data_IF_921688588984
#
_entry.id   IF_921688588984
#
_cell.length_a   1.000
_cell.length_b   1.000
_cell.length_c   1.000
_cell.angle_alpha   90.00
_cell.angle_beta   90.00
_cell.angle_gamma   90.00
#
_symmetry.space_group_name_H-M   'P 1'
#
loop_
_entity.id
_entity.type
_entity.pdbx_description
1 polymer ?
#
# COMPACT_ATOMS: atom_id res chain seq x y z
N UNK A 1 4.40 23.65 6.98
CA UNK A 1 3.70 22.70 5.68
C UNK A 1 4.17 21.41 6.44
N UNK A 2 3.28 20.27 5.96
CA UNK A 2 3.86 18.88 6.09
C UNK A 2 4.50 18.46 4.89
N UNK A 3 5.54 18.36 4.73
CA UNK A 3 6.51 17.92 3.68
C UNK A 3 5.83 16.45 2.72
N UNK A 4 5.75 16.42 1.58
CA UNK A 4 4.97 15.19 0.67
C UNK A 4 5.57 14.05 1.48
N UNK A 5 7.10 13.81 1.37
CA UNK A 5 7.34 12.45 1.65
C UNK A 5 6.94 12.24 3.86
N UNK A 6 6.93 13.46 4.04
CA UNK A 6 6.44 13.17 5.74
C UNK A 6 4.99 12.57 5.80
N UNK A 7 4.32 12.94 4.83
CA UNK A 7 2.36 12.56 4.66
C UNK A 7 2.46 10.87 4.34
N UNK A 8 3.62 10.44 3.51
CA UNK A 8 3.48 9.27 2.89
C UNK A 8 4.48 8.55 4.37
N UNK A 9 5.55 8.93 4.89
CA UNK A 9 5.88 8.04 6.26
C UNK A 9 4.73 7.81 7.05
N UNK A 10 4.10 8.88 7.87
CA UNK A 10 2.95 8.84 8.67
C UNK A 10 1.31 8.10 8.50
N UNK A 11 1.36 7.94 6.74
CA UNK A 11 0.65 7.02 6.66
C UNK A 11 1.29 5.74 6.90
N UNK A 12 2.47 5.23 6.72
CA UNK A 12 2.97 3.94 7.06
C UNK A 12 2.96 3.96 8.26
N UNK A 13 3.28 4.89 8.90
CA UNK A 13 3.53 4.31 10.46
C UNK A 13 2.19 4.40 11.47
N UNK A 14 1.41 4.33 10.62
CA UNK A 14 0.00 3.87 11.15
C UNK A 14 -0.23 2.34 10.35
N UNK A 15 0.23 1.69 10.10
CA UNK A 15 -0.03 0.15 9.63
C UNK A 15 0.33 -0.54 10.75
N UNK A 16 -0.47 -0.59 12.00
CA UNK A 16 -0.26 -1.31 12.66
C UNK A 16 -1.23 -2.42 12.40
N UNK A 17 -0.35 -3.81 13.08
CA UNK A 17 0.71 -3.92 13.73
C UNK A 17 1.79 -4.41 13.01
N UNK A 18 1.74 -3.67 11.81
CA UNK A 18 3.33 -4.09 11.21
C UNK A 18 4.18 -3.26 10.99
N UNK A 19 3.73 -1.86 11.56
CA UNK A 19 4.85 -0.27 11.37
C UNK A 19 4.04 0.00 12.54
N UNK A 20 5.07 1.15 13.35
CA UNK A 20 4.54 2.09 14.41
C UNK A 20 4.91 3.13 13.71
N UNK A 21 4.68 4.68 14.15
CA UNK A 21 4.88 5.81 14.51
C UNK A 21 6.05 5.73 15.63
N UNK A 22 7.49 6.06 15.38
CA UNK A 22 8.29 6.47 16.02
C UNK A 22 9.11 7.64 16.30
N UNK A 23 9.90 8.83 17.43
CA UNK A 23 9.82 9.73 16.77
C UNK A 23 11.77 9.35 16.80
N UNK A 24 12.34 10.32 16.10
CA UNK A 24 13.66 10.20 15.76
C UNK A 24 14.12 11.75 15.66
N UNK A 25 15.07 12.03 15.92
CA UNK A 25 15.86 13.42 15.84
C UNK A 25 14.65 14.47 16.40
N UNK A 26 14.56 15.23 15.02
CA UNK A 26 13.39 16.29 14.99
C UNK A 26 12.23 15.69 13.70
N UNK A 27 12.02 14.79 13.51
CA UNK A 27 11.08 13.87 12.61
C UNK A 27 9.88 12.60 13.13
N UNK A 28 9.16 12.14 12.42
CA UNK A 28 8.43 11.15 12.96
C UNK A 28 9.03 9.94 11.78
N UNK A 29 9.48 8.86 11.85
CA UNK A 29 9.92 7.88 11.39
C UNK A 29 8.60 6.94 11.73
N UNK A 30 8.53 5.79 10.58
CA UNK A 30 7.68 4.58 10.31
C UNK A 30 9.23 3.42 10.33
N UNK A 31 8.35 2.30 12.19
CA UNK A 31 9.88 1.39 12.49
C UNK A 31 8.58 0.40 11.69
N UNK A 32 9.26 -1.07 10.85
CA UNK A 32 8.71 -1.61 10.62
C UNK A 32 9.33 -2.74 11.75
N UNK A 33 7.96 -3.57 12.88
CA UNK A 33 8.47 -4.39 13.44
C UNK A 33 8.50 -5.53 13.70
N UNK A 34 8.83 -5.68 11.87
CA UNK A 34 9.64 -7.35 10.91
C UNK A 34 10.82 -7.47 11.40
N UNK A 35 11.53 -6.58 11.17
CA UNK A 35 12.89 -6.66 10.86
C UNK A 35 13.77 -5.28 11.23
N UNK A 36 13.16 -4.50 11.91
CA UNK A 36 13.76 -3.11 12.66
C UNK A 36 13.79 -1.94 11.52
N UNK A 37 13.44 -2.48 10.40
CA UNK A 37 13.54 -1.34 9.05
C UNK A 37 12.87 -0.16 9.78
N UNK A 38 13.65 1.22 9.22
CA UNK A 38 13.02 2.29 9.98
C UNK A 38 12.71 3.75 8.60
N UNK A 39 11.86 4.08 7.78
CA UNK A 39 12.08 5.01 7.53
C UNK A 39 11.71 6.23 7.46
N UNK A 40 12.39 7.30 7.07
CA UNK A 40 12.47 8.34 7.41
C UNK A 40 11.95 9.22 5.76
N UNK A 41 11.41 10.31 6.58
CA UNK A 41 11.34 11.38 5.83
C UNK A 41 12.35 12.07 5.09
N UNK A 42 12.43 12.64 3.60
CA UNK A 42 13.74 13.09 3.38
C UNK A 42 13.84 14.39 4.30
N UNK A 43 15.04 15.47 4.75
CA UNK A 43 15.07 16.60 4.88
C UNK A 43 14.69 17.83 3.60
N UNK A 44 14.00 18.54 3.99
CA UNK A 44 13.84 19.47 2.73
C UNK A 44 13.06 19.10 1.45
N UNK A 45 11.91 17.84 1.74
CA UNK A 45 11.19 17.94 0.47
C UNK A 45 10.24 18.39 0.24
N UNK A 46 10.59 19.67 -1.34
CA UNK A 46 9.21 20.13 -1.57
C UNK A 46 8.74 19.70 -2.66
N UNK A 47 9.37 18.27 -2.97
CA UNK A 47 8.60 17.99 -4.42
C UNK A 47 6.93 17.71 -4.27
N UNK A 48 6.48 17.52 -5.25
CA UNK A 48 5.08 16.97 -5.56
C UNK A 48 4.84 15.58 -4.87
N UNK A 49 3.95 15.44 -4.28
CA UNK A 49 3.48 13.69 -3.70
C UNK A 49 3.92 12.79 -4.59
N UNK A 50 4.03 12.65 -5.36
CA UNK A 50 4.05 11.53 -6.19
C UNK A 50 5.70 11.50 -6.77
N UNK A 51 6.42 12.50 -6.34
CA UNK A 51 8.25 12.48 -6.55
C UNK A 51 8.29 12.50 -5.60
N UNK A 52 7.82 12.28 -4.35
CA UNK A 52 8.47 12.60 -3.06
C UNK A 52 9.43 11.17 -2.82
N UNK A 53 10.59 11.44 -2.30
CA UNK A 53 11.79 10.70 -1.84
C UNK A 53 11.54 10.34 -0.28
N UNK A 54 11.58 8.87 0.31
CA UNK A 54 12.14 8.70 1.44
C UNK A 54 13.64 7.82 2.03
N UNK A 55 14.09 8.17 2.98
CA UNK A 55 15.36 7.52 3.71
C UNK A 55 14.62 6.36 4.16
N UNK A 56 15.78 5.44 3.71
CA UNK A 56 15.42 3.79 4.33
C UNK A 56 16.22 3.32 5.05
N UNK A 57 17.15 3.39 6.31
CA UNK A 57 17.32 2.72 7.19
C UNK A 57 17.46 1.31 7.37
N UNK A 58 17.69 0.02 6.51
CA UNK A 58 17.62 -1.43 6.76
C UNK A 58 18.39 -1.87 7.98
N UNK A 59 16.92 -2.87 8.56
CA UNK A 59 16.82 -2.65 9.47
C UNK A 59 17.67 -1.64 10.97
N UNK A 60 17.26 -0.37 10.45
CA UNK A 60 17.68 0.22 11.79
C UNK A 60 18.83 0.95 11.63
N UNK A 61 19.59 0.70 10.45
CA UNK A 61 20.77 1.33 10.51
C UNK A 61 21.03 1.92 10.25
N UNK A 62 21.69 3.25 9.96
CA UNK A 62 21.69 4.31 9.27
C UNK A 62 23.48 4.25 8.50
N UNK A 63 24.22 3.02 8.83
CA UNK A 63 25.10 3.28 7.75
C UNK A 63 24.86 2.35 6.81
N UNK A 64 23.37 1.55 6.74
CA UNK A 64 22.72 0.84 5.46
C UNK A 64 21.34 1.51 4.80
N UNK A 65 21.89 2.65 4.44
CA UNK A 65 20.88 3.96 4.15
C UNK A 65 20.57 3.57 2.63
N UNK A 66 19.29 3.90 1.78
CA UNK A 66 19.18 4.24 0.98
C UNK A 66 17.90 5.11 0.28
N UNK A 67 17.78 6.13 -0.68
CA UNK A 67 16.61 6.82 -1.21
C UNK A 67 16.12 6.17 -2.22
N UNK A 68 14.44 6.10 -2.14
CA UNK A 68 13.91 5.35 -2.54
C UNK A 68 12.80 6.07 -2.53
N UNK A 69 11.87 6.04 -4.11
CA UNK A 69 10.59 6.60 -4.05
C UNK A 69 9.98 6.15 -3.00
N UNK A 70 8.50 7.66 -2.48
CA UNK A 70 8.17 6.89 -1.18
C UNK A 70 7.02 6.24 -1.48
N UNK A 71 6.35 6.43 -2.70
CA UNK A 71 5.28 5.67 -3.13
C UNK A 71 5.76 4.26 -3.14
N UNK A 72 6.55 3.68 -3.86
CA UNK A 72 7.45 2.66 -3.87
C UNK A 72 7.44 1.95 -2.62
N UNK A 73 7.92 2.48 -1.72
CA UNK A 73 8.15 1.92 -0.24
C UNK A 73 6.35 1.47 0.42
N UNK A 74 5.75 2.93 0.45
CA UNK A 74 4.28 2.87 0.88
C UNK A 74 3.26 1.60 0.21
N UNK A 75 3.94 1.05 -1.59
CA UNK A 75 2.92 0.30 -1.91
C UNK A 75 3.62 -1.45 -1.42
N UNK A 76 4.97 -1.48 -1.04
CA UNK A 76 5.43 -2.63 -0.16
C UNK A 76 4.77 -2.80 1.55
N UNK A 77 4.49 -1.42 1.65
CA UNK A 77 3.82 -1.57 3.12
C UNK A 77 2.68 -1.87 3.47
N UNK A 78 1.83 -1.01 2.32
CA UNK A 78 0.45 -1.43 2.56
C UNK A 78 -0.04 -2.92 1.65
N UNK A 79 0.67 -3.35 0.82
CA UNK A 79 0.61 -4.80 0.57
C UNK A 79 0.62 -6.35 1.33
N UNK A 80 1.69 -5.53 2.25
CA UNK A 80 1.89 -6.35 2.92
C UNK A 80 1.21 -6.05 4.34
N UNK A 81 0.38 -4.97 4.69
CA UNK A 81 -0.21 -4.91 5.83
C UNK A 81 -1.83 -5.68 5.12
N UNK A 82 -2.34 -5.69 4.33
CA UNK A 82 -3.45 -6.31 3.35
C UNK A 82 -3.24 -7.77 3.52
N UNK A 83 -2.07 -8.63 3.01
CA UNK A 83 -2.06 -9.61 3.21
C UNK A 83 -2.08 -9.93 4.70
N UNK A 84 -1.65 -9.29 5.68
CA UNK A 84 -1.21 -9.98 6.75
C UNK A 84 -3.12 -10.09 7.68
N UNK A 85 -3.53 -8.50 7.30
CA UNK A 85 -4.94 -8.46 8.09
C UNK A 85 -6.01 -9.54 6.94
N UNK A 86 -5.68 -10.18 5.87
CA UNK A 86 -6.45 -11.14 5.44
C UNK A 86 -6.33 -12.38 5.37
N UNK A 87 -5.68 -12.98 6.71
CA UNK A 87 -5.51 -14.31 6.90
C UNK A 87 -6.88 -14.56 7.29
N UNK A 88 -6.78 -16.09 7.12
CA UNK A 88 -8.61 -16.29 7.35
C UNK A 88 -9.56 -15.92 6.71
N UNK A 89 -9.34 -14.62 5.96
CA UNK A 89 -10.31 -13.96 4.85
C UNK A 89 -10.16 -14.89 3.40
N UNK A 90 -11.85 -14.57 2.72
CA UNK A 90 -11.29 -14.95 1.21
C UNK A 90 -10.60 -13.69 0.58
N UNK A 91 -10.99 -13.92 -1.18
CA UNK A 91 -9.84 -13.23 -1.58
C UNK A 91 -10.69 -11.74 -1.95
N UNK A 92 -12.04 -11.93 -1.71
CA UNK A 92 -12.90 -10.80 -1.74
C UNK A 92 -12.19 -9.72 -0.22
N UNK A 93 -12.33 -9.86 0.72
CA UNK A 93 -11.86 -8.88 1.28
C UNK A 93 -10.28 -8.64 1.48
N UNK A 94 -9.47 -9.20 1.04
CA UNK A 94 -8.40 -8.64 0.00
C UNK A 94 -8.02 -7.58 -0.97
N UNK A 95 -9.00 -7.87 -1.45
CA UNK A 95 -8.99 -6.80 -2.87
C UNK A 95 -9.70 -5.36 -2.05
N UNK A 96 -11.19 -6.10 -1.28
CA UNK A 96 -11.82 -4.26 -0.91
C UNK A 96 -10.99 -3.93 -0.22
N UNK A 97 -10.60 -4.46 0.74
CA UNK A 97 -9.10 -3.53 2.18
C UNK A 97 -7.95 -2.79 1.07
N UNK A 98 -7.50 -3.66 0.46
CA UNK A 98 -6.81 -2.70 -0.86
C UNK A 98 -7.18 -1.68 -1.23
N UNK A 99 -8.31 -1.98 -2.24
CA UNK A 99 -8.79 -0.92 -2.85
C UNK A 99 -8.89 0.33 -1.56
N UNK A 100 -9.86 0.16 -0.32
CA UNK A 100 -10.25 1.27 0.54
C UNK A 100 -8.71 1.45 1.13
N UNK A 101 -7.74 0.85 0.96
CA UNK A 101 -6.26 1.65 1.49
C UNK A 101 -5.99 2.41 0.61
N UNK A 102 -5.52 2.38 -0.31
CA UNK A 102 -4.55 2.77 -1.43
C UNK A 102 -5.89 4.11 -1.96
N UNK A 103 -7.37 4.19 -2.09
CA UNK A 103 -8.04 5.39 -2.39
C UNK A 103 -7.75 6.39 -0.46
N UNK A 104 -7.45 5.58 0.34
CA UNK A 104 -7.70 6.31 1.61
C UNK A 104 -6.00 6.84 1.33
N UNK A 105 -4.91 6.37 0.78
CA UNK A 105 -3.65 7.02 0.71
C UNK A 105 -3.59 7.77 -0.02
N UNK A 106 -4.02 7.88 -1.00
CA UNK A 106 -4.31 9.34 -2.15
C UNK A 106 -5.19 10.27 -1.46
N UNK A 107 -6.14 10.04 -0.37
CA UNK A 107 -6.71 11.32 0.14
C UNK A 107 -5.33 11.71 1.14
N UNK A 108 -4.84 10.97 2.03
CA UNK A 108 -4.07 11.38 3.22
C UNK A 108 -2.06 11.70 2.39
N UNK A 109 -1.91 11.80 1.18
CA UNK A 109 -0.60 11.93 1.19
C UNK A 109 -0.96 12.88 -0.22
N UNK A 110 -1.69 12.93 -1.02
CA UNK A 110 -1.57 13.01 -2.40
C UNK A 110 -1.28 12.23 -3.55
N UNK A 111 -0.27 11.02 -3.20
CA UNK A 111 0.05 10.47 -4.11
C UNK A 111 -0.47 9.26 -4.57
N UNK A 112 -0.57 8.39 -5.78
CA UNK A 112 -0.69 7.07 -6.00
C UNK A 112 -0.02 5.96 -6.02
N UNK A 113 -0.22 4.95 -5.11
CA UNK A 113 0.26 3.62 -5.09
C UNK A 113 0.59 2.99 -6.63
N UNK A 114 1.69 2.35 -6.64
CA UNK A 114 2.00 1.35 -7.69
C UNK A 114 1.84 0.09 -7.76
N UNK A 115 0.78 -0.07 -8.44
CA UNK A 115 0.14 -1.79 -7.87
C UNK A 115 0.32 -2.42 -9.45
N UNK A 116 0.88 -3.54 -9.97
CA UNK A 116 1.18 -4.00 -11.13
C UNK A 116 -0.12 -4.39 -12.18
N UNK A 117 -1.10 -5.40 -11.08
CA UNK A 117 -2.52 -5.41 -12.08
C UNK A 117 -3.32 -5.00 -11.13
N UNK A 118 -3.59 -3.50 -10.96
CA UNK A 118 -4.71 -2.92 -10.92
C UNK A 118 -5.88 -2.49 -11.71
N UNK A 119 -5.73 -2.37 -13.25
CA UNK A 119 -6.92 -2.12 -13.64
C UNK A 119 -7.51 -3.52 -14.66
N UNK A 120 -6.71 -4.47 -15.15
CA UNK A 120 -7.50 -5.76 -15.51
C UNK A 120 -8.06 -6.70 -14.61
N UNK A 121 -7.51 -6.96 -13.38
CA UNK A 121 -7.64 -7.94 -12.75
C UNK A 121 -8.57 -8.03 -11.59
N UNK A 122 -8.65 -6.48 -10.81
CA UNK A 122 -10.25 -6.41 -10.28
C UNK A 122 -10.87 -6.04 -10.51
N UNK A 123 -10.71 -5.22 -12.06
CA UNK A 123 -12.32 -5.10 -12.39
C UNK A 123 -12.60 -5.83 -13.17
N UNK A 124 -12.01 -7.21 -13.71
CA UNK A 124 -12.30 -8.72 -13.94
C UNK A 124 -13.18 -9.47 -12.75
N UNK A 125 -12.64 -9.59 -11.38
CA UNK A 125 -12.96 -10.26 -10.35
C UNK A 125 -14.20 -9.41 -9.71
N UNK A 126 -14.41 -7.89 -9.61
CA UNK A 126 -15.39 -7.22 -9.58
C UNK A 126 -16.51 -7.30 -10.52
N UNK A 127 -16.53 -7.65 -11.89
CA UNK A 127 -17.57 -8.46 -12.58
C UNK A 127 -17.95 -9.51 -12.33
N UNK A 128 -17.10 -10.40 -12.48
CA UNK A 128 -17.47 -11.96 -11.69
C UNK A 128 -17.97 -11.92 -10.92
N UNK A 129 -17.76 -11.17 -9.70
CA UNK A 129 -18.99 -11.08 -8.16
C UNK A 129 -20.00 -10.80 -8.46
N UNK A 130 -20.32 -9.90 -9.04
CA UNK A 130 -21.81 -9.24 -9.79
C UNK A 130 -22.26 -9.83 -10.28
N UNK A 131 -21.65 -10.61 -10.88
CA UNK A 131 -22.70 -11.64 -12.22
C UNK A 131 -23.01 -12.72 -11.17
N UNK A 132 -22.41 -13.42 -10.20
CA UNK A 132 -22.55 -14.40 -9.39
C UNK A 132 -23.42 -14.05 -8.58
N UNK A 133 -23.79 -12.55 -8.16
CA UNK A 133 -25.15 -12.12 -7.25
C UNK A 133 -26.22 -12.00 -7.91
N UNK A 134 -26.21 -11.35 -9.14
CA UNK A 134 -27.19 -10.89 -9.84
C UNK A 134 -28.38 -11.88 -10.69
N UNK A 135 -27.11 -13.18 -11.19
CA UNK A 135 -27.29 -14.34 -11.93
C UNK A 135 -27.17 -15.39 -11.46
N UNK A 136 -26.62 -15.63 -10.58
CA UNK A 136 -26.22 -16.92 -10.24
C UNK A 136 -24.45 -17.55 -10.99
N UNK A 137 -24.31 -19.01 -10.47
CA UNK A 137 -22.62 -19.42 -10.35
C UNK A 137 -22.99 -19.62 -11.55
N UNK A 138 -23.66 -19.93 -12.60
CA UNK A 138 -23.69 -20.31 -14.25
C UNK A 138 -23.26 -18.74 -14.37
N UNK A 139 -23.26 -17.89 -14.90
CA UNK A 139 -22.97 -16.33 -15.38
C UNK A 139 -22.02 -15.67 -15.55
N UNK A 140 -21.48 -16.43 -13.77
CA UNK A 140 -20.05 -16.03 -13.34
C UNK A 140 -19.05 -16.87 -13.79
N UNK A 141 -19.49 -18.22 -14.07
CA UNK A 141 -18.36 -19.26 -14.57
C UNK A 141 -17.96 -18.65 -16.10
N UNK A 142 -19.21 -18.58 -16.74
CA UNK A 142 -19.16 -17.53 -18.08
C UNK A 142 -17.93 -16.69 -18.30
N UNK A 143 -18.56 -15.77 -17.31
CA UNK A 143 -17.20 -14.81 -17.26
C UNK A 143 -15.93 -15.38 -17.06
N UNK A 144 -15.77 -15.84 -15.75
CA UNK A 144 -14.55 -16.38 -15.90
C UNK A 144 -14.08 -17.07 -16.91
N UNK A 145 -14.45 -18.06 -17.88
CA UNK A 145 -13.71 -18.49 -18.70
C UNK A 145 -13.24 -17.31 -19.68
N UNK A 146 -14.26 -16.46 -19.81
CA UNK A 146 -13.77 -15.76 -20.96
C UNK A 146 -12.57 -14.46 -20.93
N UNK A 147 -12.64 -14.50 -19.64
CA UNK A 147 -11.48 -13.46 -18.93
C UNK A 147 -9.75 -14.70 -18.62
N UNK A 148 -9.97 -15.82 -18.49
CA UNK A 148 -9.23 -16.88 -18.27
C UNK A 148 -8.10 -17.04 -19.93
N UNK A 149 -9.24 -17.08 -21.37
CA UNK A 149 -9.11 -17.33 -22.44
C UNK A 149 -9.08 -18.44 -22.91
N UNK A 150 -10.62 -19.29 -22.29
CA UNK A 150 -10.79 -20.53 -22.22
C UNK A 150 -12.28 -20.78 -22.93
#
# INVERSE_FOLDING_TARGET
>A
MTYSSQRVVSFIGNLAPLFHTEEIDHGRAARSLRDGTLIKASAEDEAEPEDAYVVVWWQGDPGRASEVPAYMMASNALVEYVRFHSVGHDVEHAANLLAHLSQHFGHKTGASLYLPYREEEFAFLGKVLKAAEKAGPKLAWEILKKGLGL
#
